data_IF_627459875006
#
_entry.id   IF_627459875006
#
_cell.length_a   1.000
_cell.length_b   1.000
_cell.length_c   1.000
_cell.angle_alpha   90.00
_cell.angle_beta   90.00
_cell.angle_gamma   90.00
#
_symmetry.space_group_name_H-M   'P 1'
#
loop_
_entity.id
_entity.type
_entity.pdbx_description
1 polymer ?
#
# COMPACT_ATOMS: atom_id res chain seq x y z
N UNK A 1 1.91 -0.79 -24.52
CA UNK A 1 2.60 0.55 -24.85
C UNK A 1 3.72 0.03 -24.43
N UNK A 2 5.05 0.56 -24.37
CA UNK A 2 6.56 0.10 -24.68
C UNK A 2 6.49 0.97 -22.60
N UNK A 3 7.19 -0.18 -22.26
CA UNK A 3 8.28 -0.39 -20.83
C UNK A 3 8.57 1.12 -20.32
N UNK A 4 9.71 1.79 -21.31
CA UNK A 4 10.10 3.24 -21.09
C UNK A 4 8.51 4.17 -20.82
N UNK A 5 8.21 3.97 -21.82
CA UNK A 5 6.64 4.88 -21.95
C UNK A 5 5.99 5.04 -20.55
N UNK A 6 5.85 4.15 -20.23
CA UNK A 6 5.04 3.31 -19.13
C UNK A 6 5.57 4.16 -17.95
N UNK A 7 7.16 3.44 -17.50
CA UNK A 7 7.96 4.29 -16.85
C UNK A 7 8.10 5.61 -16.48
N UNK A 8 8.22 6.40 -17.43
CA UNK A 8 8.21 8.04 -17.65
C UNK A 8 6.93 8.20 -17.16
N UNK A 9 5.49 8.01 -17.91
CA UNK A 9 4.68 8.57 -17.73
C UNK A 9 4.21 8.37 -16.17
N UNK A 10 4.52 7.31 -16.01
CA UNK A 10 4.44 6.93 -13.68
C UNK A 10 5.13 7.57 -13.39
N UNK A 11 5.97 8.15 -13.60
CA UNK A 11 7.11 9.33 -12.94
C UNK A 11 8.03 7.59 -11.98
N UNK A 12 8.00 6.55 -12.91
CA UNK A 12 8.62 5.71 -12.11
C UNK A 12 10.13 5.47 -13.07
N UNK A 13 11.26 4.14 -12.56
CA UNK A 13 12.48 3.84 -13.25
C UNK A 13 11.73 2.77 -14.17
N UNK A 14 12.52 2.77 -14.89
CA UNK A 14 12.04 1.61 -15.85
C UNK A 14 12.85 -0.13 -15.38
N UNK A 15 13.62 0.23 -14.18
CA UNK A 15 13.87 -0.75 -13.19
C UNK A 15 12.77 -1.15 -12.39
N UNK A 16 12.38 -0.20 -11.51
CA UNK A 16 11.05 -0.56 -11.32
C UNK A 16 9.65 -0.94 -11.81
N UNK A 17 9.07 -0.64 -12.88
CA UNK A 17 8.75 -1.50 -13.38
C UNK A 17 8.97 -2.74 -13.94
N UNK A 18 10.40 -3.33 -14.38
CA UNK A 18 10.73 -4.18 -14.66
C UNK A 18 10.52 -5.23 -13.31
N UNK A 19 10.75 -4.14 -11.95
CA UNK A 19 10.43 -5.12 -10.96
C UNK A 19 9.42 -5.61 -10.69
N UNK A 20 8.43 -4.61 -10.86
CA UNK A 20 6.77 -5.10 -10.38
C UNK A 20 6.03 -5.91 -11.81
N UNK A 21 6.80 -6.30 -13.08
CA UNK A 21 6.29 -7.18 -14.11
C UNK A 21 7.11 -8.95 -14.12
N UNK A 22 8.13 -8.78 -13.10
CA UNK A 22 8.46 -9.98 -12.34
C UNK A 22 8.15 -10.37 -11.09
N UNK A 23 8.18 -11.92 -10.80
CA UNK A 23 7.39 -12.93 -9.85
C UNK A 23 8.17 -12.35 -8.41
N UNK A 24 9.24 -11.33 -8.40
CA UNK A 24 9.70 -10.68 -7.11
C UNK A 24 9.01 -9.74 -6.11
N UNK A 25 9.27 -9.57 -5.17
CA UNK A 25 8.94 -8.74 -4.03
C UNK A 25 8.29 -7.13 -4.40
N UNK A 26 6.94 -7.42 -4.41
CA UNK A 26 6.74 -5.70 -4.70
C UNK A 26 7.17 -4.42 -4.32
N UNK A 27 7.36 -3.59 -4.64
CA UNK A 27 8.74 -2.65 -4.12
C UNK A 27 7.59 -1.24 -3.50
N UNK A 28 6.28 -1.97 -3.02
CA UNK A 28 5.00 -1.27 -2.15
C UNK A 28 3.66 -1.09 -2.76
N UNK A 29 3.04 -0.14 -2.79
CA UNK A 29 1.78 -0.15 -3.13
C UNK A 29 1.35 1.15 -4.41
N UNK A 30 2.48 2.39 -3.88
CA UNK A 30 2.34 3.27 -4.72
C UNK A 30 2.96 3.68 -6.22
N UNK A 31 3.77 2.32 -6.58
CA UNK A 31 4.01 2.28 -7.83
C UNK A 31 2.93 1.38 -8.53
N UNK A 32 2.03 0.66 -8.16
CA UNK A 32 0.87 0.26 -8.71
C UNK A 32 -0.27 1.29 -9.00
N UNK A 33 -0.76 2.09 -7.80
CA UNK A 33 -1.27 3.17 -8.21
C UNK A 33 -0.81 4.32 -9.11
N UNK A 34 0.26 4.57 -9.72
CA UNK A 34 0.75 5.59 -10.29
C UNK A 34 0.59 4.68 -11.67
N UNK A 35 1.02 3.56 -11.81
CA UNK A 35 0.37 2.53 -13.16
C UNK A 35 -0.97 2.57 -13.50
N UNK A 36 -1.52 2.28 -12.42
CA UNK A 36 -2.92 1.78 -12.79
C UNK A 36 -3.22 3.01 -13.06
N UNK A 37 -2.90 4.42 -13.21
CA UNK A 37 -3.76 5.78 -13.43
C UNK A 37 -3.00 5.83 -14.89
N UNK A 38 -2.09 5.43 -15.07
CA UNK A 38 -0.85 5.70 -16.46
C UNK A 38 -2.40 5.18 -17.58
N UNK A 39 -2.32 3.32 -16.98
CA UNK A 39 -3.31 2.79 -17.93
C UNK A 39 -4.47 2.85 -18.06
N UNK A 40 -5.45 3.70 -17.09
CA UNK A 40 -6.34 4.16 -16.93
C UNK A 40 -7.24 3.34 -16.53
N UNK A 41 -6.81 2.17 -15.14
CA UNK A 41 -7.72 1.40 -14.89
C UNK A 41 -7.42 1.31 -13.02
N UNK A 42 -8.44 0.72 -12.17
CA UNK A 42 -8.62 0.83 -10.79
C UNK A 42 -7.69 -0.09 -10.21
N UNK A 43 -6.89 0.60 -9.65
CA UNK A 43 -5.92 -0.61 -8.44
C UNK A 43 -6.38 -2.07 -8.34
N UNK A 44 -7.48 -1.99 -8.24
CA UNK A 44 -8.04 -3.57 -7.94
C UNK A 44 -7.93 -3.95 -8.64
N UNK A 45 -7.79 -3.40 -10.36
CA UNK A 45 -7.58 -4.60 -11.37
C UNK A 45 -6.24 -5.52 -11.52
N UNK A 46 -5.23 -4.76 -10.02
CA UNK A 46 -3.89 -5.42 -9.91
C UNK A 46 -3.85 -6.68 -8.95
N UNK A 47 -4.83 -6.33 -7.81
CA UNK A 47 -4.93 -6.77 -7.13
C UNK A 47 -6.23 -7.57 -6.69
N UNK A 48 -7.10 -8.30 -8.00
CA UNK A 48 -8.25 -9.70 -8.15
C UNK A 48 -8.83 -9.59 -9.40
N UNK A 49 -8.77 -10.55 -9.62
CA UNK A 49 -9.77 -10.73 -10.90
C UNK A 49 -11.36 -10.80 -10.81
N UNK A 50 -11.72 -10.69 -9.27
CA UNK A 50 -12.84 -11.62 -9.27
C UNK A 50 -14.34 -10.30 -9.39
N UNK A 51 -15.23 -10.39 -10.14
CA UNK A 51 -16.21 -9.00 -10.09
C UNK A 51 -17.54 -9.32 -9.58
N UNK A 52 -17.81 -9.14 -8.53
CA UNK A 52 -19.49 -8.83 -7.88
C UNK A 52 -20.05 -7.45 -7.63
N UNK A 53 -20.90 -7.64 -7.91
CA UNK A 53 -22.11 -5.82 -8.14
C UNK A 53 -22.81 -6.16 -6.81
N UNK A 54 -22.14 -6.12 -5.89
CA UNK A 54 -22.75 -6.35 -4.73
C UNK A 54 -22.26 -6.25 -3.36
N UNK A 55 -22.80 -6.49 -2.04
CA UNK A 55 -21.90 -6.80 -0.60
C UNK A 55 -20.72 -7.51 -1.31
N UNK A 56 -19.66 -7.56 -0.45
CA UNK A 56 -18.96 -8.68 0.08
C UNK A 56 -18.74 -8.85 1.39
N UNK A 57 -18.49 -10.11 1.53
CA UNK A 57 -18.04 -10.03 3.10
C UNK A 57 -16.67 -10.31 3.58
N UNK A 58 -15.99 -10.22 3.76
CA UNK A 58 -14.83 -10.77 4.53
C UNK A 58 -15.06 -10.69 5.94
N UNK A 59 -14.41 -12.35 6.04
CA UNK A 59 -14.29 -13.37 7.47
C UNK A 59 -12.88 -13.18 7.84
N UNK A 60 -12.83 -13.02 9.50
CA UNK A 60 -11.62 -12.75 10.05
C UNK A 60 -10.57 -14.20 10.15
N UNK A 61 -11.42 -15.03 9.93
CA UNK A 61 -11.28 -16.77 9.87
C UNK A 61 -10.44 -17.03 8.26
N UNK A 62 -10.78 -16.44 7.27
CA UNK A 62 -10.85 -16.50 5.96
C UNK A 62 -9.93 -15.50 5.57
N UNK A 63 -8.91 -14.62 6.37
CA UNK A 63 -8.40 -13.33 6.23
C UNK A 63 -7.15 -14.14 5.24
N UNK A 64 -7.24 -13.59 3.67
CA UNK A 64 -6.38 -13.87 3.25
C UNK A 64 -5.08 -13.12 2.74
N UNK A 65 -3.65 -13.57 2.47
CA UNK A 65 -2.85 -12.35 2.38
C UNK A 65 -2.95 -12.33 0.87
N UNK A 66 -3.27 -11.11 0.48
CA UNK A 66 -3.40 -10.44 -0.84
C UNK A 66 -1.67 -10.54 -1.63
N UNK A 67 -1.10 -9.21 -0.92
CA UNK A 67 -0.23 -8.49 -1.41
C UNK A 67 0.67 -8.42 0.10
N UNK A 68 2.27 -8.98 -0.57
CA UNK A 68 3.66 -8.17 0.44
C UNK A 68 4.13 -7.06 -0.11
N UNK A 69 4.37 -6.47 0.30
CA UNK A 69 5.45 -5.44 0.01
C UNK A 69 6.65 -5.00 1.01
N UNK A 70 7.53 -4.48 0.13
CA UNK A 70 8.84 -4.09 0.89
C UNK A 70 8.89 -2.77 0.73
N UNK A 71 9.24 -2.40 2.37
CA UNK A 71 9.23 -0.78 2.58
C UNK A 71 11.12 -0.35 2.13
N UNK A 72 11.90 -1.77 1.70
CA UNK A 72 13.40 -1.75 0.92
C UNK A 72 13.43 -2.21 -0.30
N UNK A 73 12.78 -1.84 -1.05
CA UNK A 73 12.89 -2.38 -2.91
C UNK A 73 14.21 -2.84 -3.16
N UNK A 74 15.55 -2.27 -2.45
CA UNK A 74 16.64 -2.67 -3.16
C UNK A 74 17.39 -3.70 -2.09
N UNK A 75 16.76 -4.13 -1.09
CA UNK A 75 16.99 -5.37 0.04
C UNK A 75 16.19 -6.76 -0.12
N UNK A 76 15.17 -6.29 -0.92
CA UNK A 76 14.60 -7.72 -0.95
C UNK A 76 13.30 -8.27 0.30
N UNK A 77 13.63 -7.73 1.69
CA UNK A 77 12.78 -7.48 2.66
C UNK A 77 11.38 -7.26 2.80
N UNK A 78 10.81 -8.29 2.53
CA UNK A 78 9.11 -8.29 2.81
C UNK A 78 8.75 -7.42 4.44
N UNK A 79 8.24 -6.12 4.49
CA UNK A 79 7.89 -6.00 6.13
C UNK A 79 6.75 -5.39 6.60
N UNK A 80 5.67 -5.39 4.94
CA UNK A 80 4.57 -5.23 5.05
C UNK A 80 3.19 -6.54 4.36
N UNK A 81 2.61 -6.81 5.29
CA UNK A 81 1.73 -8.25 4.85
C UNK A 81 0.27 -7.38 4.55
N UNK A 82 -0.58 -6.68 3.38
CA UNK A 82 -1.23 -6.44 3.31
C UNK A 82 -2.75 -7.86 3.09
N UNK A 83 -4.14 -7.59 3.76
CA UNK A 83 -5.37 -8.18 3.49
C UNK A 83 -6.15 -7.54 3.14
N UNK A 84 -6.49 -7.92 2.41
CA UNK A 84 -7.77 -6.89 1.55
C UNK A 84 -8.82 -7.29 2.16
N UNK A 85 -9.56 -6.45 2.23
CA UNK A 85 -10.90 -6.38 3.06
C UNK A 85 -12.00 -6.68 1.74
N UNK A 86 -11.96 -6.03 0.43
CA UNK A 86 -12.46 -5.37 -0.81
C UNK A 86 -12.19 -6.30 -1.80
N UNK A 87 -11.71 -7.70 -1.08
CA UNK A 87 -11.67 -8.73 -2.64
C UNK A 87 -12.77 -8.74 -3.00
N UNK A 88 -13.00 -9.37 -4.19
CA UNK A 88 -14.06 -9.30 -4.93
C UNK A 88 -15.30 -8.14 -5.56
N UNK A 89 -14.87 -7.37 -4.59
CA UNK A 89 -16.17 -5.85 -4.68
C UNK A 89 -15.75 -5.24 -6.21
N UNK A 90 -16.50 -5.48 -7.46
CA UNK A 90 -16.92 -4.69 -8.51
C UNK A 90 -16.63 -2.99 -8.21
N UNK A 91 -15.96 -2.73 -9.51
CA UNK A 91 -16.00 -1.03 -9.78
C UNK A 91 -15.38 -0.35 -7.98
N UNK A 92 -15.03 -1.21 -6.83
CA UNK A 92 -14.15 -0.03 -5.67
C UNK A 92 -13.66 1.19 -6.03
N UNK A 93 -13.46 2.48 -5.53
CA UNK A 93 -12.97 3.20 -5.26
C UNK A 93 -11.77 3.57 -3.95
N UNK A 94 -12.40 2.69 -2.91
CA UNK A 94 -11.68 2.32 -1.74
C UNK A 94 -11.13 0.98 -1.58
N UNK A 95 -9.71 1.15 -1.78
CA UNK A 95 -9.01 -0.22 -1.18
C UNK A 95 -8.90 -0.61 0.43
N UNK A 96 -9.55 -0.47 0.84
CA UNK A 96 -9.16 -1.15 2.96
C UNK A 96 -8.64 -2.21 2.93
N UNK A 97 -7.78 -2.14 3.72
CA UNK A 97 -6.84 -3.33 4.04
C UNK A 97 -6.40 -3.74 5.36
N UNK A 98 -6.50 -4.59 5.87
CA UNK A 98 -5.37 -4.53 7.03
C UNK A 98 -4.24 -5.03 6.75
N UNK A 99 -3.33 -4.69 7.48
CA UNK A 99 -1.59 -4.67 7.59
C UNK A 99 -1.42 -4.79 8.58
N UNK A 100 -0.33 -5.91 8.19
CA UNK A 100 0.20 -6.32 9.45
C UNK A 100 1.81 -6.01 8.99
N UNK A 101 2.25 -5.01 10.05
CA UNK A 101 3.98 -4.48 9.87
C UNK A 101 5.16 -4.99 10.80
N UNK A 102 5.66 -5.59 10.06
CA UNK A 102 6.49 -7.29 10.43
C UNK A 102 7.58 -6.06 11.32
N UNK A 103 8.35 -6.49 12.59
CA UNK A 103 9.59 -5.87 13.10
C UNK A 103 10.54 -5.48 11.95
N UNK A 104 11.01 -4.49 12.03
CA UNK A 104 12.27 -4.16 11.30
C UNK A 104 12.69 -2.94 11.91
N UNK A 105 14.22 -3.71 11.82
CA UNK A 105 15.66 -2.57 12.51
C UNK A 105 16.35 -1.74 11.72
N UNK A 106 16.00 -1.80 10.14
CA UNK A 106 16.39 -1.15 9.31
C UNK A 106 16.42 0.38 9.15
N UNK A 107 16.79 1.41 9.73
CA UNK A 107 16.49 2.95 10.08
C UNK A 107 16.24 3.41 8.14
N UNK A 108 16.35 2.88 7.48
CA UNK A 108 16.54 3.68 5.96
C UNK A 108 14.76 2.50 5.02
N UNK A 109 14.43 4.11 4.77
CA UNK A 109 13.15 3.51 4.39
C UNK A 109 12.50 4.50 2.83
N UNK A 110 11.96 4.19 2.00
CA UNK A 110 12.07 5.18 0.90
C UNK A 110 10.43 5.70 1.14
N UNK A 111 10.43 7.07 0.50
CA UNK A 111 9.19 7.87 0.85
C UNK A 111 8.09 7.88 -0.18
N UNK A 112 6.90 7.36 -0.07
CA UNK A 112 5.72 7.10 -0.82
C UNK A 112 5.22 8.33 -0.81
N UNK A 113 4.88 8.52 -2.44
CA UNK A 113 3.58 9.93 -2.65
C UNK A 113 2.98 9.16 -4.07
N UNK A 114 1.77 9.37 -4.27
CA UNK A 114 0.93 8.93 -4.91
C UNK A 114 -0.41 9.82 -4.81
N UNK A 115 -1.09 10.22 -6.18
CA UNK A 115 -2.50 10.95 -5.48
C UNK A 115 -3.47 10.18 -4.77
N UNK A 116 -4.32 10.96 -4.28
CA UNK A 116 -5.73 10.14 -3.34
C UNK A 116 -5.50 10.63 -1.77
N UNK A 117 -6.22 9.67 -1.33
CA UNK A 117 -6.09 10.20 0.09
C UNK A 117 -5.80 8.79 1.08
N UNK A 118 -5.60 8.39 2.47
CA UNK A 118 -5.29 7.50 3.46
C UNK A 118 -5.90 7.58 4.78
N UNK A 119 -6.91 6.86 5.02
CA UNK A 119 -7.15 6.93 6.30
C UNK A 119 -6.94 5.82 6.89
N UNK A 120 -5.84 5.60 8.24
CA UNK A 120 -5.11 4.78 9.08
C UNK A 120 -5.83 5.00 10.20
N UNK A 121 -6.16 3.68 10.91
CA UNK A 121 -6.59 3.24 12.32
C UNK A 121 -5.74 2.44 13.09
N UNK A 122 -4.87 2.52 13.79
CA UNK A 122 -4.12 1.44 14.53
C UNK A 122 -4.89 0.38 15.54
N UNK A 123 -4.67 -0.66 15.11
CA UNK A 123 -5.81 -1.85 15.88
C UNK A 123 -4.75 -2.15 16.93
N UNK A 124 -3.67 -2.68 16.69
CA UNK A 124 -2.69 -2.92 17.66
C UNK A 124 -1.00 -2.48 17.54
N UNK A 125 -0.29 -2.37 18.72
CA UNK A 125 1.43 -2.00 18.76
C UNK A 125 0.94 -0.04 18.51
N UNK A 126 2.13 0.28 18.29
CA UNK A 126 2.37 1.72 17.92
C UNK A 126 3.15 1.50 16.19
N UNK A 127 2.41 2.86 15.87
CA UNK A 127 3.41 2.95 14.27
C UNK A 127 3.60 4.81 14.56
N UNK A 128 4.75 4.87 13.73
CA UNK A 128 5.25 5.78 13.73
C UNK A 128 4.89 6.40 11.78
N UNK A 129 4.25 7.50 11.57
CA UNK A 129 3.87 7.71 10.39
C UNK A 129 4.87 9.60 9.95
N UNK A 130 5.28 9.06 9.02
CA UNK A 130 6.71 10.48 8.16
C UNK A 130 5.42 10.93 7.50
N UNK A 131 5.27 11.93 7.80
CA UNK A 131 4.22 13.09 6.43
C UNK A 131 4.94 14.15 6.40
N UNK A 132 5.19 14.52 5.00
CA UNK A 132 6.68 15.36 4.72
C UNK A 132 7.32 16.07 5.67
N UNK A 133 7.31 16.81 6.30
CA UNK A 133 8.60 17.48 7.65
C UNK A 133 8.08 17.19 9.23
N UNK A 134 7.18 16.21 9.36
CA UNK A 134 5.93 16.12 10.65
C UNK A 134 6.25 14.64 10.58
N UNK A 135 6.49 14.16 11.72
CA UNK A 135 6.87 13.00 12.46
C UNK A 135 5.29 12.22 13.76
N UNK A 136 4.75 11.69 13.23
CA UNK A 136 3.43 11.51 14.10
C UNK A 136 3.85 9.78 14.72
N UNK A 137 3.77 9.79 16.19
CA UNK A 137 4.02 7.98 16.62
C UNK A 137 2.14 8.03 17.31
N UNK A 138 1.28 7.17 16.69
CA UNK A 138 0.40 6.43 16.46
C UNK A 138 0.10 5.21 17.79
N UNK A 139 -0.56 5.36 18.53
CA UNK A 139 -1.09 4.16 19.83
C UNK A 139 -2.06 3.46 18.98
N UNK A 140 -2.33 2.43 19.64
CA UNK A 140 -3.38 1.23 19.44
C UNK A 140 -4.95 2.37 19.84
N UNK A 141 -5.61 2.42 18.63
CA UNK A 141 -6.85 2.92 18.69
C UNK A 141 -6.87 4.57 17.89
N UNK A 142 -5.67 5.05 17.79
CA UNK A 142 -5.40 6.15 16.97
C UNK A 142 -5.76 6.13 15.96
N UNK A 143 -6.74 7.23 15.15
CA UNK A 143 -6.51 7.27 13.69
C UNK A 143 -5.48 8.58 13.27
N UNK A 144 -5.02 8.51 11.93
CA UNK A 144 -4.59 9.77 10.65
C UNK A 144 -4.89 9.42 9.51
N UNK A 145 -5.72 10.78 8.95
CA UNK A 145 -6.20 11.16 7.71
C UNK A 145 -5.42 11.93 7.03
N UNK A 146 -4.90 10.96 5.91
CA UNK A 146 -3.81 12.82 4.83
C UNK A 146 -4.28 12.32 3.59
N UNK A 147 -3.75 13.60 3.19
CA UNK A 147 -3.66 13.19 1.02
C UNK A 147 -2.54 12.94 0.69
N UNK A 148 -2.95 11.66 0.14
CA UNK A 148 -0.99 10.89 -0.38
C UNK A 148 -0.07 11.49 -0.99
N UNK A 149 -0.83 12.55 -1.47
CA UNK A 149 0.65 13.84 -2.61
C UNK A 149 1.82 14.30 -1.57
N UNK A 150 1.45 14.29 -0.59
CA UNK A 150 2.51 14.70 0.25
C UNK A 150 3.23 13.36 0.43
N UNK A 151 4.85 13.46 0.45
CA UNK A 151 5.45 12.38 0.65
C UNK A 151 5.51 11.50 2.54
N UNK A 152 5.05 11.00 2.09
CA UNK A 152 5.07 9.60 3.40
C UNK A 152 5.38 8.51 3.89
N UNK A 153 5.81 8.18 4.83
CA UNK A 153 6.49 6.66 5.07
C UNK A 153 5.29 6.24 6.42
N UNK A 154 4.82 4.60 6.30
CA UNK A 154 4.48 3.81 7.62
C UNK A 154 4.90 2.81 7.66
N UNK A 155 5.60 2.69 9.34
CA UNK A 155 5.98 1.58 9.48
C UNK A 155 5.92 1.57 11.37
N UNK A 156 6.01 0.32 11.91
CA UNK A 156 6.32 0.14 13.56
C UNK A 156 7.64 0.95 14.40
N UNK A 157 6.74 1.87 15.51
CA UNK A 157 7.41 2.48 15.96
C UNK A 157 8.68 1.38 16.36
N UNK A 158 9.84 2.53 16.63
CA UNK A 158 10.76 1.59 17.02
C UNK A 158 11.17 0.32 16.36
N UNK A 159 10.70 0.09 14.75
CA UNK A 159 11.08 -1.03 14.56
C UNK A 159 10.43 -2.62 14.95
N UNK A 160 9.39 -2.16 16.11
CA UNK A 160 8.34 -3.19 16.37
C UNK A 160 7.30 -3.58 15.34
N UNK A 161 6.91 -4.38 15.56
CA UNK A 161 5.42 -5.13 14.73
C UNK A 161 4.27 -4.64 15.21
N UNK A 162 3.67 -3.88 14.64
CA UNK A 162 2.03 -3.48 14.30
C UNK A 162 1.32 -3.66 13.26
N UNK A 163 -0.30 -3.48 13.67
CA UNK A 163 -1.03 -3.67 12.84
C UNK A 163 -2.08 -2.79 12.99
N UNK A 164 -2.66 -2.65 11.45
CA UNK A 164 -3.19 -0.94 11.55
C UNK A 164 -4.52 -1.68 10.23
N UNK A 165 -5.48 -0.66 10.01
CA UNK A 165 -6.65 -0.83 9.51
C UNK A 165 -6.42 0.57 8.26
N UNK A 166 -5.79 0.26 6.86
CA UNK A 166 -5.76 1.10 5.75
C UNK A 166 -6.37 1.78 4.95
N UNK A 167 -7.31 2.46 4.37
CA UNK A 167 -7.96 2.89 3.38
C UNK A 167 -7.41 3.45 2.59
N UNK A 168 -7.50 3.21 1.43
CA UNK A 168 -6.65 4.30 0.37
C UNK A 168 -8.05 4.22 -0.65
N UNK A 169 -8.04 5.58 -0.82
CA UNK A 169 -8.63 6.20 -2.21
C UNK A 169 -7.84 6.35 -3.23
N UNK A 170 -7.83 6.20 -4.12
CA UNK A 170 -7.27 6.55 -5.48
C UNK A 170 -8.26 7.00 -6.34
N UNK A 171 -8.37 8.26 -6.98
CA UNK A 171 -8.94 9.00 -7.91
C UNK A 171 -8.66 8.29 -9.43
N UNK A 172 -9.48 7.90 -10.37
CA UNK A 172 -9.35 7.82 -11.63
C UNK A 172 -9.22 8.99 -12.45
#
# INVERSE_FOLDING_TARGET
MEIEVLAERAQLTVEQVKAIESDGPLPGLAPLIKIARVLGVRLGTFLDDQQSVGAVVSRAQDERESVRFSNHAAEGHENMIYHSLSEGKDNRHLEPFVIDILPDQNPKFDLSTHEGEEFIYVLDGQVEINYGKNTYVLEKGDSIYYDSIVKHHVHGYNGQKARILAVIYTPI
#
